data_IF_827551653579
#
_entry.id   IF_827551653579
#
_cell.length_a   1.000
_cell.length_b   1.000
_cell.length_c   1.000
_cell.angle_alpha   90.00
_cell.angle_beta   90.00
_cell.angle_gamma   90.00
#
_symmetry.space_group_name_H-M   'P 1'
#
loop_
_entity.id
_entity.type
_entity.pdbx_description
1 polymer ?
#
# COMPACT_ATOMS: atom_id res chain seq x y z
N UNK A 1 20.81 57.47 4.00
CA UNK A 1 20.26 57.82 5.43
C UNK A 1 21.00 59.27 6.22
N UNK A 2 20.68 59.90 7.11
CA UNK A 2 21.13 60.64 7.88
C UNK A 2 22.00 59.78 8.93
N UNK A 3 23.17 60.67 9.22
CA UNK A 3 24.69 59.93 10.13
C UNK A 3 23.90 60.34 11.24
N UNK A 4 22.72 61.02 11.81
CA UNK A 4 22.48 61.45 12.93
C UNK A 4 21.37 60.19 13.41
N UNK A 5 20.43 59.79 12.54
CA UNK A 5 19.48 58.84 12.38
C UNK A 5 20.34 57.31 12.55
N UNK A 6 21.22 57.47 12.46
CA UNK A 6 22.20 56.11 12.52
C UNK A 6 22.94 55.98 13.86
N UNK A 7 23.38 57.25 14.36
CA UNK A 7 23.69 57.23 15.69
C UNK A 7 22.31 57.34 16.62
N UNK A 8 21.39 57.78 16.50
CA UNK A 8 20.31 57.48 17.71
C UNK A 8 20.01 55.67 17.42
N UNK A 9 20.05 55.32 16.21
CA UNK A 9 18.92 53.90 16.46
C UNK A 9 20.45 53.12 16.56
N UNK A 10 21.82 53.36 16.71
CA UNK A 10 22.57 52.29 17.62
C UNK A 10 22.60 52.51 18.88
N UNK A 11 22.19 54.05 19.63
CA UNK A 11 21.94 53.87 20.97
C UNK A 11 20.15 53.52 21.37
N UNK A 12 19.62 53.40 20.58
CA UNK A 12 18.59 52.36 20.97
C UNK A 12 18.74 51.21 20.69
N UNK A 13 19.53 50.74 20.51
CA UNK A 13 19.64 49.38 20.29
C UNK A 13 19.14 48.51 19.29
N UNK A 14 18.70 49.72 17.95
CA UNK A 14 18.19 49.05 17.15
C UNK A 14 19.23 48.41 15.73
N UNK A 15 20.39 49.17 15.60
CA UNK A 15 21.68 48.57 14.84
C UNK A 15 22.44 47.75 15.54
N UNK A 16 22.79 46.36 15.48
CA UNK A 16 24.10 45.48 15.18
C UNK A 16 25.67 46.02 15.05
N UNK A 17 26.52 45.76 15.25
CA UNK A 17 27.81 45.60 15.10
C UNK A 17 27.97 45.12 13.66
N UNK A 18 27.62 43.95 13.42
CA UNK A 18 27.40 43.21 11.91
C UNK A 18 26.70 43.75 10.88
N UNK A 19 25.62 44.74 11.24
CA UNK A 19 24.35 45.67 10.49
C UNK A 19 25.69 46.07 9.58
N UNK A 20 25.18 46.29 8.06
CA UNK A 20 25.66 46.73 6.54
C UNK A 20 25.37 48.21 6.75
N UNK A 21 25.89 49.32 6.69
CA UNK A 21 26.33 50.68 6.28
C UNK A 21 26.54 51.37 5.19
N UNK A 22 26.36 52.15 4.47
CA UNK A 22 26.79 52.64 2.97
C UNK A 22 26.49 54.31 3.02
N UNK A 23 27.25 55.08 3.84
CA UNK A 23 27.85 56.45 3.49
C UNK A 23 27.49 57.10 2.05
N UNK A 24 27.37 58.07 2.49
CA UNK A 24 27.23 59.35 0.54
C UNK A 24 28.07 59.24 -0.28
N UNK A 25 29.33 58.57 0.19
CA UNK A 25 30.49 58.85 -0.63
C UNK A 25 31.22 57.45 -0.99
N UNK A 26 30.71 56.50 -0.19
CA UNK A 26 30.70 54.98 -0.12
C UNK A 26 30.43 54.24 -1.68
N UNK A 27 31.34 53.72 -2.08
CA UNK A 27 31.01 52.77 -2.94
C UNK A 27 30.49 51.64 -2.91
N UNK A 28 30.69 50.61 -1.77
CA UNK A 28 30.28 49.61 -1.15
C UNK A 28 29.84 49.81 0.24
N UNK A 29 28.57 48.42 0.34
CA UNK A 29 28.83 48.56 1.76
C UNK A 29 29.66 48.14 2.64
N UNK A 30 30.02 48.26 3.68
CA UNK A 30 30.57 47.99 5.04
C UNK A 30 30.05 47.92 6.20
N UNK A 31 30.57 46.84 7.38
CA UNK A 31 30.19 47.23 8.62
C UNK A 31 29.92 48.48 9.48
N UNK A 32 28.59 48.40 10.30
CA UNK A 32 28.95 49.59 10.63
C UNK A 32 30.22 49.48 11.90
N UNK A 33 30.72 48.32 12.54
CA UNK A 33 32.11 48.47 13.36
C UNK A 33 33.24 48.92 12.34
N UNK A 34 33.39 48.60 11.03
CA UNK A 34 34.47 48.77 10.44
C UNK A 34 34.40 50.38 9.67
N UNK A 35 33.12 51.01 9.79
CA UNK A 35 33.26 52.52 9.22
C UNK A 35 33.89 53.59 10.03
N UNK A 36 34.59 54.39 8.98
CA UNK A 36 36.23 55.05 9.83
C UNK A 36 34.97 56.48 10.28
N UNK A 37 34.17 56.84 9.44
CA UNK A 37 33.42 57.78 9.67
C UNK A 37 32.61 57.50 11.23
N UNK A 38 31.83 56.56 11.13
CA UNK A 38 31.01 55.95 12.89
C UNK A 38 31.29 56.06 13.49
N UNK A 39 33.25 55.71 13.67
CA UNK A 39 33.42 55.27 15.13
C UNK A 39 33.74 56.91 15.64
N UNK A 40 33.20 58.51 14.95
CA UNK A 40 33.63 59.48 15.72
C UNK A 40 32.19 59.82 16.62
N UNK A 41 30.88 58.90 15.77
CA UNK A 41 29.70 59.72 16.08
C UNK A 41 28.86 58.49 17.07
N UNK A 42 30.47 57.19 17.29
CA UNK A 42 29.74 56.13 18.47
C UNK A 42 30.35 56.25 19.71
N UNK A 43 30.13 56.96 20.84
CA UNK A 43 30.93 57.06 21.74
C UNK A 43 31.65 55.60 22.09
N UNK A 44 32.86 55.75 22.96
CA UNK A 44 33.74 54.32 22.99
C UNK A 44 32.98 53.50 23.81
N UNK A 45 31.50 53.66 24.61
CA UNK A 45 31.43 52.74 25.71
C UNK A 45 29.80 52.51 24.68
N UNK A 46 29.49 52.75 23.86
CA UNK A 46 28.33 52.44 23.12
C UNK A 46 28.42 50.52 22.67
N UNK A 47 27.54 50.34 23.93
CA UNK A 47 27.47 48.85 23.88
C UNK A 47 26.54 48.17 23.19
N UNK A 48 26.82 47.43 22.00
CA UNK A 48 26.39 47.05 20.73
C UNK A 48 25.67 45.87 21.77
N UNK A 49 24.17 45.49 21.32
CA UNK A 49 23.16 44.92 22.01
C UNK A 49 23.58 43.44 20.88
N UNK A 50 24.39 42.57 21.36
CA UNK A 50 24.68 41.34 20.25
C UNK A 50 23.29 40.81 20.82
N UNK A 51 22.33 40.68 19.41
CA UNK A 51 21.43 39.97 19.65
C UNK A 51 22.21 38.14 20.18
N UNK A 52 21.86 37.87 20.87
CA UNK A 52 22.29 36.26 21.46
C UNK A 52 21.68 35.29 20.39
N UNK A 53 22.38 34.79 20.34
CA UNK A 53 22.03 33.57 19.20
C UNK A 53 21.11 32.34 19.78
N UNK A 54 20.29 32.78 20.67
CA UNK A 54 19.56 32.07 21.58
C UNK A 54 18.06 32.19 20.83
N UNK A 55 17.53 33.35 19.87
CA UNK A 55 16.71 33.39 19.01
C UNK A 55 16.50 32.10 17.74
N UNK A 56 17.93 30.86 18.26
CA UNK A 56 18.33 30.12 17.07
C UNK A 56 18.13 28.88 17.35
N UNK A 57 17.28 28.64 18.22
CA UNK A 57 17.36 26.92 18.91
C UNK A 57 15.90 26.72 18.22
N UNK A 58 16.37 26.05 17.33
CA UNK A 58 14.77 25.46 16.50
C UNK A 58 13.93 24.42 17.81
N UNK A 59 13.20 25.07 17.94
CA UNK A 59 12.13 24.33 18.72
C UNK A 59 11.64 23.25 18.01
N UNK A 60 12.14 22.36 18.18
CA UNK A 60 11.88 20.83 18.20
C UNK A 60 10.17 20.55 18.33
N UNK A 61 9.92 20.38 19.19
CA UNK A 61 8.58 20.62 19.75
C UNK A 61 7.11 19.97 18.70
N UNK A 62 7.19 21.12 17.82
CA UNK A 62 6.14 21.04 16.74
C UNK A 62 6.81 19.92 15.43
N UNK A 63 7.80 20.24 15.41
CA UNK A 63 8.11 18.55 13.89
C UNK A 63 8.18 17.44 14.97
N UNK A 64 8.28 17.47 16.37
CA UNK A 64 7.61 16.13 17.17
C UNK A 64 6.32 15.65 16.75
N UNK A 65 5.54 16.82 17.28
CA UNK A 65 3.98 16.60 17.43
C UNK A 65 3.46 16.44 15.85
N UNK A 66 4.28 16.97 14.73
CA UNK A 66 3.38 16.26 13.50
C UNK A 66 4.09 14.89 12.79
N UNK A 67 5.21 14.84 12.86
CA UNK A 67 5.63 13.69 12.67
C UNK A 67 4.86 12.01 13.51
N UNK A 68 4.78 12.67 15.57
CA UNK A 68 4.07 11.51 15.81
C UNK A 68 2.50 11.61 15.74
N UNK A 69 1.62 12.87 15.40
CA UNK A 69 0.35 12.68 14.19
C UNK A 69 -0.11 11.64 13.08
N UNK A 70 1.37 11.43 12.54
CA UNK A 70 1.55 10.62 11.25
C UNK A 70 1.65 9.35 11.43
N UNK A 71 1.98 9.40 12.66
CA UNK A 71 2.50 7.69 13.59
C UNK A 71 1.06 6.69 13.45
N UNK A 72 0.37 7.80 14.52
CA UNK A 72 -0.95 7.47 14.77
C UNK A 72 -1.61 7.50 13.50
N UNK A 73 -1.91 7.97 12.80
CA UNK A 73 -2.72 7.71 11.47
C UNK A 73 -2.13 6.57 10.98
N UNK A 74 -0.88 6.17 10.21
CA UNK A 74 -0.64 5.34 9.90
C UNK A 74 -0.36 4.16 10.56
N UNK A 75 -0.67 4.11 11.80
CA UNK A 75 -1.28 2.88 12.51
C UNK A 75 -2.47 2.59 12.71
N UNK A 76 -3.50 3.31 12.74
CA UNK A 76 -5.30 3.30 12.56
C UNK A 76 -5.09 2.92 11.21
N UNK A 77 -4.87 3.32 9.96
CA UNK A 77 -4.60 3.39 8.68
C UNK A 77 -4.25 1.82 7.98
N UNK A 78 -2.93 1.62 8.62
CA UNK A 78 -2.51 -0.01 8.59
C UNK A 78 -3.84 -1.20 9.21
N UNK A 79 -3.81 -1.08 10.12
CA UNK A 79 -5.49 -2.29 10.32
C UNK A 79 -6.08 -2.04 9.41
N UNK A 80 -6.46 -0.79 8.51
CA UNK A 80 -7.68 -1.38 8.15
C UNK A 80 -7.34 -1.62 6.42
N UNK A 81 -6.44 -2.15 6.40
CA UNK A 81 -5.14 -2.52 4.56
C UNK A 81 -6.04 -3.79 4.92
N UNK A 82 -6.07 -4.84 6.18
CA UNK A 82 -6.10 -6.14 6.09
C UNK A 82 -7.62 -6.96 6.12
N UNK A 83 -9.01 -6.02 5.97
CA UNK A 83 -10.08 -6.52 6.22
C UNK A 83 -10.69 -7.12 4.83
N UNK A 84 -9.89 -7.05 3.58
CA UNK A 84 -10.50 -7.82 2.63
C UNK A 84 -9.73 -8.19 1.27
N UNK A 85 -8.68 -8.75 1.60
CA UNK A 85 -8.02 -9.63 0.79
C UNK A 85 -8.51 -10.97 1.00
N UNK A 86 -9.72 -11.78 0.52
CA UNK A 86 -10.16 -12.91 0.32
C UNK A 86 -8.88 -12.96 -0.58
N UNK A 87 -7.79 -13.76 -0.30
CA UNK A 87 -6.73 -13.94 -0.75
C UNK A 87 -6.91 -15.23 -1.45
N UNK A 88 -7.76 -15.26 -3.14
CA UNK A 88 -8.26 -15.69 -3.94
C UNK A 88 -6.51 -16.34 -4.44
N UNK A 89 -6.13 -17.48 -3.83
CA UNK A 89 -5.01 -18.15 -4.65
C UNK A 89 -5.15 -18.05 -6.18
N UNK A 90 -4.44 -17.14 -6.75
CA UNK A 90 -4.20 -17.56 -7.86
C UNK A 90 -3.59 -18.38 -8.09
N UNK A 91 -4.62 -19.52 -9.24
CA UNK A 91 -3.98 -20.62 -9.48
C UNK A 91 -2.66 -20.15 -10.33
N UNK A 92 -1.54 -20.60 -9.64
CA UNK A 92 -0.57 -20.70 -10.83
C UNK A 92 -0.72 -22.09 -11.46
N UNK A 93 -1.37 -22.06 -12.24
CA UNK A 93 -1.71 -23.04 -13.20
C UNK A 93 0.05 -23.01 -14.32
N UNK A 94 1.14 -23.06 -13.39
CA UNK A 94 2.82 -23.61 -14.33
C UNK A 94 2.16 -24.81 -14.77
N UNK A 95 2.37 -24.93 -16.22
CA UNK A 95 2.14 -25.26 -17.14
C UNK A 95 3.04 -26.52 -17.20
N UNK A 96 3.24 -27.25 -15.82
CA UNK A 96 4.64 -28.12 -15.58
C UNK A 96 3.90 -29.00 -14.15
N UNK A 97 2.67 -30.00 -14.80
CA UNK A 97 2.31 -30.91 -13.44
C UNK A 97 1.07 -30.48 -12.93
N UNK A 98 0.14 -30.60 -13.92
CA UNK A 98 -1.06 -30.83 -14.08
C UNK A 98 -0.76 -32.36 -13.33
N UNK A 99 -0.88 -32.34 -12.25
CA UNK A 99 -1.78 -33.78 -11.20
C UNK A 99 -3.22 -33.81 -11.72
N UNK A 100 -3.69 -34.68 -12.46
CA UNK A 100 -5.42 -34.88 -12.53
C UNK A 100 -5.39 -35.53 -11.08
N UNK A 101 -5.40 -34.28 -9.93
CA UNK A 101 -6.09 -34.69 -9.30
C UNK A 101 -7.74 -35.07 -9.45
N UNK A 102 -8.25 -36.43 -9.51
CA UNK A 102 -9.20 -36.86 -9.96
C UNK A 102 -10.60 -35.89 -8.99
N UNK A 103 -11.60 -35.68 -8.85
CA UNK A 103 -12.37 -34.95 -8.56
C UNK A 103 -12.98 -35.60 -7.20
N UNK A 104 -12.45 -37.12 -7.01
CA UNK A 104 -13.05 -37.93 -6.05
C UNK A 104 -11.76 -38.05 -4.95
N UNK A 105 -10.55 -37.57 -5.38
CA UNK A 105 -9.99 -37.23 -4.15
C UNK A 105 -9.83 -36.03 -3.50
N UNK A 106 -10.25 -35.11 -3.94
CA UNK A 106 -10.79 -33.79 -3.54
C UNK A 106 -12.04 -33.80 -2.25
N UNK A 107 -12.55 -34.53 -3.07
CA UNK A 107 -14.24 -34.57 -2.68
C UNK A 107 -14.30 -35.45 -0.76
N UNK A 108 -12.85 -36.15 -0.73
CA UNK A 108 -13.09 -36.86 0.39
C UNK A 108 -12.68 -35.72 1.92
N UNK A 109 -11.94 -35.03 1.55
CA UNK A 109 -11.54 -34.51 2.76
C UNK A 109 -11.96 -32.75 2.65
N UNK A 110 -12.45 -32.08 1.62
CA UNK A 110 -12.68 -30.74 0.91
C UNK A 110 -14.59 -30.82 0.97
N UNK A 111 -14.79 -29.40 0.99
CA UNK A 111 -16.35 -29.23 0.86
C UNK A 111 -16.87 -28.73 -0.79
N UNK A 112 -17.16 -29.37 -1.46
CA UNK A 112 -17.29 -29.27 -2.84
C UNK A 112 -18.02 -28.98 -3.07
N UNK A 113 -18.38 -27.68 -3.72
CA UNK A 113 -19.66 -27.00 -4.37
C UNK A 113 -19.63 -26.95 -5.81
N UNK A 114 -21.05 -27.37 -6.92
CA UNK A 114 -20.90 -27.68 -7.91
C UNK A 114 -21.39 -26.19 -8.41
N UNK A 115 -21.99 -25.37 -9.31
CA UNK A 115 -22.35 -24.68 -10.13
C UNK A 115 -23.21 -24.42 -11.16
N UNK A 116 -24.38 -25.04 -11.52
CA UNK A 116 -24.61 -25.49 -13.07
C UNK A 116 -24.87 -24.43 -13.95
N UNK A 117 -25.38 -24.34 -15.20
CA UNK A 117 -25.32 -23.58 -15.88
C UNK A 117 -26.63 -23.18 -16.09
N UNK A 118 -27.82 -24.57 -15.24
CA UNK A 118 -29.33 -24.17 -14.89
C UNK A 118 -29.06 -23.37 -13.24
N UNK A 119 -28.32 -22.56 -13.00
CA UNK A 119 -27.80 -21.71 -12.04
C UNK A 119 -28.45 -23.32 -10.59
N UNK A 120 -28.53 -24.06 -10.94
CA UNK A 120 -28.29 -25.34 -9.62
C UNK A 120 -27.13 -24.81 -8.98
N UNK A 121 -27.04 -24.99 -7.55
CA UNK A 121 -26.15 -24.86 -6.63
C UNK A 121 -25.96 -26.53 -5.68
N UNK A 122 -25.21 -27.39 -5.73
CA UNK A 122 -24.96 -28.24 -5.01
C UNK A 122 -24.06 -28.11 -3.98
N UNK A 123 -24.45 -28.80 -2.73
CA UNK A 123 -22.94 -28.74 -1.87
C UNK A 123 -23.44 -30.03 -1.38
N UNK A 124 -21.87 -30.33 -1.62
CA UNK A 124 -21.73 -32.23 -1.38
C UNK A 124 -22.35 -33.24 -2.14
N UNK A 125 -23.22 -32.47 -3.35
CA UNK A 125 -24.01 -33.50 -4.00
C UNK A 125 -25.29 -33.62 -3.83
N UNK A 126 -25.86 -32.28 -2.45
CA UNK A 126 -26.99 -32.00 -2.46
C UNK A 126 -27.47 -30.73 -2.76
N UNK A 127 -28.56 -30.94 -3.82
CA UNK A 127 -29.25 -29.59 -4.35
C UNK A 127 -29.51 -28.93 -2.66
N UNK A 128 -29.11 -27.21 -3.25
CA UNK A 128 -29.02 -26.23 -2.54
C UNK A 128 -29.32 -24.77 -3.08
N UNK A 129 -30.83 -24.41 -2.23
CA UNK A 129 -31.14 -22.67 -2.84
C UNK A 129 -29.47 -21.78 -2.61
N UNK A 130 -29.36 -20.27 -2.61
CA UNK A 130 -28.77 -19.60 -2.97
C UNK A 130 -29.06 -18.90 -0.87
N UNK A 131 -30.26 -18.72 -0.87
CA UNK A 131 -30.56 -18.45 0.54
C UNK A 131 -30.27 -19.48 1.71
N UNK A 132 -30.15 -20.73 1.32
CA UNK A 132 -30.14 -21.87 2.13
C UNK A 132 -28.65 -22.05 2.44
N UNK A 133 -27.50 -21.53 1.33
CA UNK A 133 -26.18 -21.58 1.34
C UNK A 133 -25.40 -21.77 2.33
N UNK A 134 -25.62 -20.75 3.32
CA UNK A 134 -24.61 -20.40 4.57
C UNK A 134 -24.92 -21.18 5.46
N UNK A 135 -25.98 -21.49 5.73
CA UNK A 135 -26.35 -22.77 7.03
C UNK A 135 -26.10 -24.37 6.08
N UNK A 136 -25.75 -24.66 4.81
CA UNK A 136 -25.41 -26.14 4.23
C UNK A 136 -23.84 -25.98 4.30
N UNK A 137 -23.26 -24.73 3.88
CA UNK A 137 -21.79 -25.16 4.18
C UNK A 137 -21.49 -24.53 5.37
N UNK A 138 -21.98 -24.03 6.49
CA UNK A 138 -22.08 -24.27 7.93
C UNK A 138 -21.89 -25.88 8.33
N UNK A 139 -23.00 -26.49 7.96
CA UNK A 139 -23.24 -27.89 8.26
C UNK A 139 -22.05 -28.70 7.63
N UNK A 140 -21.72 -28.41 6.61
CA UNK A 140 -20.73 -29.11 5.89
C UNK A 140 -18.86 -28.83 6.76
N UNK A 141 -18.60 -27.56 6.76
CA UNK A 141 -17.29 -27.14 7.41
C UNK A 141 -17.55 -28.12 8.68
N UNK A 142 -18.95 -28.44 9.38
CA UNK A 142 -18.81 -28.69 11.26
C UNK A 142 -18.11 -30.56 10.40
N UNK A 143 -18.73 -30.94 9.32
CA UNK A 143 -18.52 -32.85 8.79
C UNK A 143 -17.10 -32.83 8.40
N UNK A 144 -16.45 -31.51 8.33
CA UNK A 144 -15.32 -31.77 7.18
C UNK A 144 -14.28 -31.72 7.98
N UNK A 145 -12.68 -32.58 7.74
CA UNK A 145 -11.56 -32.12 8.85
C UNK A 145 -10.96 -31.28 8.37
N UNK A 146 -11.43 -30.27 7.30
CA UNK A 146 -10.06 -29.26 6.94
C UNK A 146 -11.31 -28.13 6.75
N UNK A 147 -11.20 -26.60 6.37
CA UNK A 147 -11.68 -25.65 6.18
C UNK A 147 -11.10 -25.29 4.42
N UNK A 148 -11.35 -26.05 3.89
CA UNK A 148 -11.26 -26.31 2.44
C UNK A 148 -12.37 -26.40 1.63
N UNK A 149 -12.62 -25.85 0.52
CA UNK A 149 -13.95 -25.72 -0.15
C UNK A 149 -13.19 -25.50 -1.82
N UNK A 150 -13.70 -26.84 -2.79
CA UNK A 150 -13.21 -27.11 -4.01
C UNK A 150 -14.83 -26.16 -5.21
N UNK A 151 -14.61 -25.34 -5.76
CA UNK A 151 -15.75 -24.71 -6.32
C UNK A 151 -15.48 -25.34 -8.21
N UNK A 152 -16.52 -26.41 -8.25
CA UNK A 152 -16.82 -26.10 -10.25
C UNK A 152 -18.00 -25.51 -10.16
N UNK A 153 -17.34 -24.29 -11.53
CA UNK A 153 -18.40 -23.70 -11.69
C UNK A 153 -17.95 -23.55 -13.57
N UNK A 154 -19.36 -23.93 -13.96
CA UNK A 154 -20.03 -24.02 -15.36
C UNK A 154 -19.59 -22.37 -16.16
N UNK A 155 -18.84 -22.30 -17.04
CA UNK A 155 -18.62 -20.90 -18.13
C UNK A 155 -19.85 -20.48 -18.64
N UNK A 156 -20.62 -20.91 -18.27
CA UNK A 156 -22.01 -20.13 -18.49
C UNK A 156 -22.78 -19.66 -16.82
N UNK A 157 -22.38 -20.01 -16.04
CA UNK A 157 -22.97 -19.12 -14.76
C UNK A 157 -22.49 -17.63 -14.63
N UNK A 158 -23.83 -17.14 -14.43
CA UNK A 158 -23.45 -15.26 -13.79
C UNK A 158 -22.52 -15.21 -12.85
N UNK A 159 -21.23 -14.40 -12.66
CA UNK A 159 -20.05 -13.75 -11.76
C UNK A 159 -20.84 -13.47 -10.75
N UNK A 160 -21.98 -13.05 -10.46
CA UNK A 160 -23.11 -12.78 -9.57
C UNK A 160 -23.17 -13.80 -8.69
N UNK A 161 -23.57 -14.44 -9.43
CA UNK A 161 -23.92 -15.88 -8.18
C UNK A 161 -22.55 -16.74 -7.53
N UNK A 162 -21.19 -16.66 -8.60
CA UNK A 162 -20.43 -16.80 -8.11
C UNK A 162 -19.58 -16.15 -6.81
N UNK A 163 -19.62 -14.59 -6.56
CA UNK A 163 -19.78 -13.94 -5.65
C UNK A 163 -20.62 -14.18 -4.32
N UNK A 164 -21.77 -14.27 -4.70
CA UNK A 164 -22.78 -14.76 -3.48
C UNK A 164 -22.17 -16.24 -2.90
N UNK A 165 -22.04 -17.21 -3.78
CA UNK A 165 -21.04 -18.36 -3.20
C UNK A 165 -20.10 -18.12 -2.22
N UNK A 166 -18.80 -17.15 -2.53
CA UNK A 166 -17.75 -16.85 -1.72
C UNK A 166 -18.06 -16.26 -0.80
N UNK A 167 -18.79 -14.84 -0.57
CA UNK A 167 -19.31 -14.21 0.64
C UNK A 167 -20.08 -15.42 1.55
N UNK A 168 -21.15 -16.55 1.12
CA UNK A 168 -21.58 -17.68 2.25
C UNK A 168 -20.18 -18.39 2.78
N UNK A 169 -19.58 -18.48 1.54
CA UNK A 169 -18.43 -19.40 2.31
C UNK A 169 -17.37 -18.29 3.25
N UNK A 170 -17.04 -17.05 3.14
CA UNK A 170 -16.73 -16.20 3.76
C UNK A 170 -17.48 -16.50 5.39
N UNK A 171 -18.46 -16.39 5.14
CA UNK A 171 -19.27 -16.00 6.56
C UNK A 171 -19.92 -17.22 7.30
N UNK A 172 -18.95 -18.91 6.59
CA UNK A 172 -18.59 -20.22 6.79
C UNK A 172 -17.24 -20.35 7.29
N UNK A 173 -16.60 -19.15 7.96
CA UNK A 173 -15.26 -19.47 7.71
C UNK A 173 -14.20 -20.55 7.39
N UNK A 174 -14.65 -20.87 6.21
CA UNK A 174 -13.85 -21.30 4.91
C UNK A 174 -12.77 -20.78 4.50
N UNK A 175 -11.57 -21.15 4.63
CA UNK A 175 -10.53 -20.77 5.14
C UNK A 175 -9.75 -20.39 2.92
N UNK A 176 -9.62 -21.37 2.71
CA UNK A 176 -9.00 -21.79 1.18
C UNK A 176 -10.02 -21.68 -0.10
N UNK A 177 -10.14 -21.63 -0.89
CA UNK A 177 -11.58 -21.85 -2.26
C UNK A 177 -10.33 -22.45 -3.34
N UNK A 178 -10.27 -23.52 -3.87
CA UNK A 178 -9.82 -24.23 -5.21
C UNK A 178 -10.92 -23.54 -6.02
N UNK A 179 -10.37 -23.96 -7.46
CA UNK A 179 -11.43 -23.87 -8.81
C UNK A 179 -11.32 -24.60 -9.58
N UNK A 180 -12.17 -25.35 -9.71
CA UNK A 180 -11.88 -26.67 -10.60
C UNK A 180 -11.68 -25.71 -12.09
N UNK A 181 -10.53 -26.10 -12.47
CA UNK A 181 -10.56 -25.56 -14.89
C UNK A 181 -10.57 -26.68 -15.07
N UNK A 182 -12.18 -26.88 -15.85
CA UNK A 182 -12.37 -27.41 -16.84
C UNK A 182 -11.49 -26.89 -18.45
N UNK A 183 -10.67 -28.21 -19.05
CA UNK A 183 -10.18 -27.94 -20.08
C UNK A 183 -11.28 -28.72 -21.21
N UNK A 184 -11.29 -27.36 -22.25
CA UNK A 184 -12.54 -27.49 -22.99
C UNK A 184 -12.21 -29.10 -23.79
N UNK A 185 -13.38 -29.39 -23.87
CA UNK A 185 -12.85 -30.56 -24.67
C UNK A 185 -13.34 -30.65 -26.50
N UNK A 186 -12.20 -29.91 -26.72
CA UNK A 186 -12.19 -29.06 -28.01
C UNK A 186 -10.84 -28.58 -29.02
N UNK A 187 -9.68 -28.60 -28.13
CA UNK A 187 -8.31 -28.18 -28.13
C UNK A 187 -7.73 -29.16 -28.91
N UNK A 188 -7.37 -29.16 -30.13
CA UNK A 188 -6.87 -29.78 -31.20
C UNK A 188 -5.37 -29.96 -30.80
N UNK A 189 -5.17 -30.96 -30.45
CA UNK A 189 -3.84 -31.93 -30.01
C UNK A 189 -3.32 -31.28 -31.67
N UNK A 190 -1.93 -30.21 -31.87
CA UNK A 190 -1.18 -29.60 -33.18
C UNK A 190 -0.59 -31.47 -32.57
N UNK A 191 -0.90 -31.53 -34.20
CA UNK A 191 0.07 -32.71 -35.08
C UNK A 191 1.35 -32.06 -35.14
N UNK A 192 2.31 -32.58 -34.49
CA UNK A 192 3.48 -32.53 -34.74
C UNK A 192 4.36 -33.28 -35.58
N UNK A 193 4.22 -33.40 -37.27
CA UNK A 193 4.19 -33.93 -38.10
C UNK A 193 5.74 -33.09 -38.63
N UNK A 194 6.50 -33.80 -39.30
CA UNK A 194 8.24 -33.70 -39.42
C UNK A 194 8.91 -33.20 -38.83
N UNK A 195 10.17 -33.84 -38.84
CA UNK A 195 10.76 -34.47 -39.70
C UNK A 195 11.80 -35.59 -39.02
N UNK A 196 11.66 -36.86 -39.81
CA UNK A 196 12.71 -37.68 -39.55
C UNK A 196 14.02 -37.64 -40.54
N UNK A 197 15.03 -37.68 -39.67
CA UNK A 197 16.38 -37.40 -40.35
C UNK A 197 16.73 -38.69 -41.89
N UNK A 198 16.84 -38.58 -43.45
CA UNK A 198 17.24 -39.43 -44.35
C UNK A 198 17.94 -40.47 -43.64
N UNK A 199 17.66 -42.03 -43.60
CA UNK A 199 18.26 -43.32 -43.60
C UNK A 199 19.12 -43.13 -44.72
N UNK A 200 20.49 -43.14 -44.37
CA UNK A 200 21.87 -43.43 -45.28
C UNK A 200 21.97 -45.11 -44.85
N UNK A 201 21.45 -45.70 -45.97
CA UNK A 201 22.35 -46.84 -45.54
C UNK A 201 22.81 -47.51 -47.26
N UNK A 202 23.39 -48.56 -47.42
CA UNK A 202 24.42 -49.33 -46.40
C UNK A 202 25.67 -48.86 -47.24
#
# INVERSE_FOLDING_TARGET
>A
MSLERLSQGIQDGIWVEIDQVRGPQDTRWMLIGEHPQLEEFVPPTAAFKAKSAEEAEMDMTPMIDVTFQLLIFFMIAATYVIQKTMDMPKSEASEEGASTVTIEQLKKNNIFVKLSADHSITVQGEPTSLEQLPGALGKAVKGADTAEMVMDVDDQVEHETVVKVLDAAGAAQIEKVHFVARTPPGGRAGSGSGRSPPEGTP
#
